data_IF_220755136491
#
_entry.id   IF_220755136491
#
_cell.length_a   1.000
_cell.length_b   1.000
_cell.length_c   1.000
_cell.angle_alpha   90.00
_cell.angle_beta   90.00
_cell.angle_gamma   90.00
#
_symmetry.space_group_name_H-M   'P 1'
#
loop_
_entity.id
_entity.type
_entity.pdbx_description
1 polymer ?
#
# COMPACT_ATOMS: atom_id res chain seq x y z
N UNK A 1 13.62 4.57 -8.57
CA UNK A 1 13.22 4.18 -8.03
C UNK A 1 11.51 4.03 -7.63
N UNK A 2 11.44 3.44 -6.04
CA UNK A 2 9.99 3.56 -5.09
C UNK A 2 10.02 4.71 -4.26
N UNK A 3 9.15 5.10 -3.81
CA UNK A 3 8.50 6.44 -3.05
C UNK A 3 7.59 6.16 -2.62
N UNK A 4 7.38 5.70 -1.19
CA UNK A 4 6.05 5.43 -0.33
C UNK A 4 6.39 5.61 0.86
N UNK A 5 4.91 5.84 1.56
CA UNK A 5 4.75 6.21 3.10
C UNK A 5 5.16 5.14 4.02
N UNK A 6 4.33 4.04 3.32
CA UNK A 6 4.76 3.00 4.57
C UNK A 6 4.62 1.41 3.09
N UNK A 7 6.02 1.15 3.15
CA UNK A 7 6.01 -0.46 2.33
C UNK A 7 4.94 -1.22 2.78
N UNK A 8 4.16 -2.29 1.53
CA UNK A 8 3.81 -2.83 2.03
C UNK A 8 2.11 -2.89 1.74
N UNK A 9 1.98 -1.18 2.18
CA UNK A 9 0.76 -0.62 2.11
C UNK A 9 -0.16 -1.20 2.92
N UNK A 10 -1.93 -1.38 2.11
CA UNK A 10 -2.96 -2.42 2.76
C UNK A 10 -2.67 -3.52 3.43
N UNK A 11 -1.67 -4.19 2.37
CA UNK A 11 -1.68 -5.47 3.22
C UNK A 11 -0.85 -5.62 4.73
N UNK A 12 0.11 -5.02 5.06
CA UNK A 12 -0.04 -4.69 6.22
C UNK A 12 -0.44 -4.83 7.71
N UNK A 13 -1.60 -4.41 6.70
CA UNK A 13 -3.05 -4.14 8.72
C UNK A 13 -3.50 -5.51 8.13
N UNK A 14 -3.35 -6.60 6.96
CA UNK A 14 -4.13 -7.73 7.00
C UNK A 14 -3.41 -8.49 7.72
N UNK A 15 -4.38 -9.71 8.22
CA UNK A 15 -4.10 -11.03 9.02
C UNK A 15 -3.77 -11.83 7.84
N UNK A 16 -4.72 -13.14 7.65
CA UNK A 16 -4.84 -13.93 6.85
C UNK A 16 -5.07 -13.53 5.31
N UNK A 17 -4.52 -14.14 4.23
CA UNK A 17 -4.76 -13.88 2.90
C UNK A 17 -4.87 -15.09 2.70
N UNK A 18 -5.58 -15.83 1.84
CA UNK A 18 -5.49 -17.30 1.21
C UNK A 18 -6.10 -17.00 -0.17
N UNK A 19 -6.11 -15.88 -0.85
CA UNK A 19 -6.26 -15.49 -2.02
C UNK A 19 -5.30 -15.24 -3.06
N UNK A 20 -4.03 -15.14 -2.45
CA UNK A 20 -2.73 -14.72 -3.33
C UNK A 20 -2.90 -16.19 -3.90
N UNK A 21 -2.92 -16.15 -5.62
CA UNK A 21 -2.95 -17.07 -6.32
C UNK A 21 -1.15 -17.43 -6.34
N UNK A 22 -1.43 -19.44 -6.26
CA UNK A 22 -0.20 -20.11 -6.40
C UNK A 22 0.06 -19.82 -4.34
N UNK A 23 0.05 -19.39 -3.84
CA UNK A 23 -0.19 -19.23 -1.79
C UNK A 23 -1.20 -19.62 -1.23
N UNK A 24 -1.35 -20.82 -1.05
CA UNK A 24 -2.38 -21.36 0.29
C UNK A 24 -2.89 -20.72 1.26
N UNK A 25 -1.95 -20.00 1.69
CA UNK A 25 -1.90 -18.97 2.89
C UNK A 25 -0.49 -18.34 3.20
N UNK A 26 -0.64 -17.02 3.80
CA UNK A 26 0.16 -16.16 4.13
C UNK A 26 -0.84 -15.12 4.99
N UNK A 27 0.09 -14.42 5.37
CA UNK A 27 -0.13 -13.04 6.20
C UNK A 27 0.45 -11.89 5.73
N UNK A 28 -0.65 -10.59 5.86
CA UNK A 28 0.13 -9.23 5.30
C UNK A 28 1.56 -8.74 5.85
N UNK A 29 1.90 -9.07 7.06
CA UNK A 29 3.36 -8.44 7.02
C UNK A 29 4.27 -9.48 6.14
N UNK A 30 4.36 -10.81 6.31
CA UNK A 30 4.47 -11.75 5.16
C UNK A 30 5.28 -11.28 4.04
N UNK A 31 3.70 -10.98 3.36
CA UNK A 31 3.66 -11.01 1.99
C UNK A 31 4.69 -9.64 1.66
N UNK A 32 4.61 -8.19 2.50
CA UNK A 32 5.05 -7.67 2.63
C UNK A 32 7.03 -7.49 2.53
N UNK A 33 6.85 -8.45 3.46
CA UNK A 33 7.85 -9.03 3.18
C UNK A 33 9.29 -9.65 2.61
N UNK A 34 8.52 -10.54 1.95
CA UNK A 34 8.60 -11.21 0.86
C UNK A 34 8.74 -10.57 -0.54
N UNK A 35 7.62 -8.76 -0.46
CA UNK A 35 7.93 -8.15 -1.83
C UNK A 35 9.15 -7.37 -1.69
N UNK A 36 9.22 -6.95 -0.54
CA UNK A 36 10.68 -6.21 -0.53
C UNK A 36 11.79 -7.26 -0.76
N UNK A 37 11.96 -8.37 -0.28
CA UNK A 37 13.17 -9.23 -0.77
C UNK A 37 12.92 -9.29 -2.23
N UNK A 38 11.83 -9.51 -2.91
CA UNK A 38 12.01 -9.63 -4.31
C UNK A 38 12.66 -8.27 -4.85
N UNK A 39 12.02 -7.29 -4.49
CA UNK A 39 13.05 -5.77 -5.05
C UNK A 39 14.41 -5.95 -5.00
N UNK A 40 14.85 -6.30 -3.44
CA UNK A 40 16.33 -5.99 -3.21
C UNK A 40 17.23 -7.06 -4.48
N UNK A 41 16.20 -8.00 -5.29
CA UNK A 41 17.23 -8.66 -6.31
C UNK A 41 17.43 -7.66 -7.66
N UNK A 42 16.57 -6.28 -7.61
CA UNK A 42 16.99 -5.26 -8.61
C UNK A 42 17.75 -3.94 -8.39
N UNK A 43 18.01 -3.22 -8.99
CA UNK A 43 18.56 -1.82 -8.51
C UNK A 43 17.92 -0.84 -8.76
N UNK A 44 16.60 -1.12 -7.19
CA UNK A 44 15.84 -0.01 -7.39
C UNK A 44 15.98 0.30 -5.99
N UNK A 45 16.07 2.08 -6.04
CA UNK A 45 16.31 3.00 -4.86
C UNK A 45 14.75 2.74 -4.21
N UNK A 46 14.78 2.27 -2.98
CA UNK A 46 13.45 2.12 -2.19
C UNK A 46 13.63 3.66 -1.55
N UNK A 47 12.78 4.66 -1.07
CA UNK A 47 12.65 5.18 -0.10
C UNK A 47 11.20 5.08 0.71
N UNK A 48 11.51 5.10 1.86
CA UNK A 48 10.34 4.68 2.69
C UNK A 48 9.94 6.23 3.70
N UNK A 49 8.66 6.31 4.44
CA UNK A 49 8.39 7.05 4.90
C UNK A 49 8.76 9.01 4.19
N UNK A 50 7.89 8.86 3.01
CA UNK A 50 7.92 9.50 2.36
C UNK A 50 6.23 9.30 1.45
N UNK A 51 6.03 10.65 1.88
CA UNK A 51 5.04 11.24 1.17
C UNK A 51 4.56 12.24 0.43
N UNK A 52 4.24 11.83 -1.24
CA UNK A 52 3.96 12.76 -2.06
C UNK A 52 2.81 13.73 -1.77
N UNK A 53 3.48 14.63 -1.88
CA UNK A 53 1.95 16.22 -1.49
C UNK A 53 1.95 16.84 -2.71
N UNK A 54 2.54 17.05 -3.69
CA UNK A 54 2.22 17.44 -5.26
C UNK A 54 2.72 17.05 -6.74
N UNK A 55 2.35 16.80 -7.45
CA UNK A 55 2.91 16.93 -8.57
C UNK A 55 2.62 17.64 -9.91
N UNK A 56 4.16 17.88 -10.47
CA UNK A 56 3.73 18.82 -11.65
C UNK A 56 4.22 18.17 -12.80
N UNK A 57 3.57 18.27 -13.89
CA UNK A 57 3.89 17.39 -15.13
C UNK A 57 4.74 18.54 -15.78
N UNK A 58 5.77 17.70 -16.55
CA UNK A 58 7.31 18.10 -17.19
C UNK A 58 6.70 19.81 -18.38
N UNK A 59 5.38 19.88 -18.87
CA UNK A 59 5.16 20.82 -19.36
C UNK A 59 4.93 21.73 -18.13
N UNK A 60 5.03 21.71 -17.16
CA UNK A 60 4.74 22.74 -15.97
C UNK A 60 6.18 23.38 -15.33
N UNK A 61 7.35 22.62 -16.05
CA UNK A 61 8.68 22.71 -15.22
C UNK A 61 9.35 23.28 -16.52
N UNK A 62 10.86 24.00 -15.70
CA UNK A 62 11.68 24.93 -16.74
C UNK A 62 12.45 23.60 -17.19
N UNK A 63 12.63 22.66 -16.48
CA UNK A 63 13.59 21.43 -16.59
C UNK A 63 13.15 20.15 -17.56
N UNK A 64 11.77 20.41 -18.16
CA UNK A 64 11.01 19.29 -18.81
C UNK A 64 10.88 18.25 -18.09
N UNK A 65 11.66 17.76 -16.59
CA UNK A 65 11.33 16.64 -16.01
C UNK A 65 10.02 17.25 -15.65
N UNK A 66 9.26 15.64 -14.66
CA UNK A 66 8.25 15.64 -14.05
C UNK A 66 8.60 15.68 -12.56
N UNK A 67 7.96 16.78 -11.55
CA UNK A 67 8.70 17.16 -10.49
C UNK A 67 7.65 16.24 -9.63
N UNK A 68 7.49 15.66 -8.50
CA UNK A 68 7.35 15.22 -7.36
C UNK A 68 8.05 16.05 -6.11
N UNK A 69 6.82 16.90 -5.29
CA UNK A 69 7.26 17.79 -3.99
C UNK A 69 6.93 16.56 -3.20
N UNK A 70 7.72 16.25 -1.96
CA UNK A 70 7.55 15.85 -1.04
C UNK A 70 7.31 16.37 0.14
N UNK A 71 6.44 15.75 1.05
CA UNK A 71 6.09 16.19 2.65
C UNK A 71 7.33 16.67 3.44
N UNK A 72 8.42 16.14 3.02
CA UNK A 72 9.38 16.72 4.00
C UNK A 72 10.34 17.83 3.13
N UNK A 73 9.66 18.28 2.07
CA UNK A 73 10.75 19.74 1.04
C UNK A 73 11.35 19.06 0.24
N UNK A 74 11.62 17.87 0.27
CA UNK A 74 12.43 17.41 -1.16
C UNK A 74 11.52 17.60 -2.31
N UNK A 75 12.30 17.28 -3.42
CA UNK A 75 11.94 17.58 -4.89
C UNK A 75 12.46 16.44 -5.68
N UNK A 76 11.99 15.35 -6.52
CA UNK A 76 12.34 14.49 -6.83
C UNK A 76 11.48 14.70 -8.50
N UNK A 77 13.03 14.27 -9.11
CA UNK A 77 12.63 14.44 -10.48
C UNK A 77 12.71 12.97 -11.62
N UNK A 78 11.72 12.74 -12.47
CA UNK A 78 11.23 12.04 -13.18
C UNK A 78 10.99 12.58 -14.65
N UNK A 79 11.47 11.85 -16.07
CA UNK A 79 11.12 11.13 -17.00
C UNK A 79 9.54 10.71 -17.16
N UNK A 80 8.95 9.63 -16.25
CA UNK A 80 7.83 9.24 -16.23
C UNK A 80 7.70 8.85 -14.95
N UNK A 81 6.37 9.21 -14.15
CA UNK A 81 5.63 8.72 -12.96
C UNK A 81 4.83 7.50 -13.03
N UNK A 82 4.54 6.30 -12.33
CA UNK A 82 3.86 5.71 -12.11
C UNK A 82 2.70 5.79 -10.46
N UNK A 83 1.79 5.97 -10.80
CA UNK A 83 1.19 6.31 -9.44
C UNK A 83 0.19 5.28 -8.50
N UNK A 84 0.86 4.68 -7.93
CA UNK A 84 -0.02 3.68 -7.02
C UNK A 84 -0.14 3.61 -5.41
N UNK A 85 -0.91 4.44 -4.99
CA UNK A 85 -0.97 5.61 -3.87
C UNK A 85 -2.32 4.24 -3.00
N UNK A 86 -2.58 3.43 -3.82
CA UNK A 86 -3.76 2.89 -2.78
C UNK A 86 -5.22 3.69 -3.21
N UNK A 87 -5.72 3.10 -1.89
CA UNK A 87 -7.24 3.83 -1.36
C UNK A 87 -7.10 3.33 0.12
N UNK A 88 -8.19 3.90 1.14
CA UNK A 88 -8.16 3.99 2.58
C UNK A 88 -9.93 3.24 1.93
N UNK A 89 -10.37 2.23 3.00
CA UNK A 89 -11.68 1.97 3.06
C UNK A 89 -12.55 3.13 4.34
N UNK A 90 -13.33 3.36 4.06
CA UNK A 90 -14.06 4.26 4.80
C UNK A 90 -13.99 3.26 6.44
N UNK A 91 -14.21 4.18 7.20
CA UNK A 91 -14.57 3.44 8.57
C UNK A 91 -15.97 3.72 9.44
N UNK A 92 -16.80 3.25 9.87
CA UNK A 92 -17.88 3.27 10.49
C UNK A 92 -17.75 4.74 11.53
N UNK A 93 -16.30 4.79 12.06
CA UNK A 93 -16.25 5.47 13.26
C UNK A 93 -16.99 5.31 14.71
N UNK A 94 -17.19 4.44 14.93
CA UNK A 94 -18.03 3.46 16.02
C UNK A 94 -17.03 2.85 17.01
N UNK A 95 -17.43 2.95 18.16
CA UNK A 95 -16.88 2.12 19.42
C UNK A 95 -16.68 0.52 19.09
N UNK A 96 -15.88 0.06 19.16
CA UNK A 96 -15.52 -1.35 18.93
C UNK A 96 -14.87 -1.93 17.31
N UNK A 97 -15.13 -0.89 16.56
CA UNK A 97 -14.64 -1.15 15.12
C UNK A 97 -13.52 -1.24 15.09
N UNK A 98 -12.42 -0.59 15.41
CA UNK A 98 -10.93 -0.80 15.52
C UNK A 98 -10.17 -2.10 16.57
N UNK A 99 -11.39 -2.25 17.32
CA UNK A 99 -10.77 -3.27 18.43
C UNK A 99 -11.00 -4.72 17.56
N UNK A 100 -12.38 -5.11 17.00
CA UNK A 100 -12.86 -6.42 16.11
C UNK A 100 -12.23 -6.36 14.87
N UNK A 101 -11.80 -5.49 14.41
CA UNK A 101 -10.91 -4.91 13.05
C UNK A 101 -9.79 -6.53 13.25
N UNK A 102 -10.39 -7.14 11.88
CA UNK A 102 -9.27 -8.47 11.34
C UNK A 102 -10.09 -9.93 12.52
N UNK A 103 -10.79 -9.74 13.79
CA UNK A 103 -11.75 -9.96 14.61
C UNK A 103 -13.29 -10.61 14.16
N UNK A 104 -13.34 -10.21 13.33
CA UNK A 104 -15.18 -10.07 13.03
C UNK A 104 -15.44 -9.22 12.09
N UNK A 105 -14.57 -7.79 12.28
CA UNK A 105 -14.97 -6.84 11.56
C UNK A 105 -13.57 -6.75 9.92
N UNK A 106 -14.55 -6.85 9.19
CA UNK A 106 -13.85 -7.01 7.70
C UNK A 106 -14.22 -6.08 6.73
N UNK A 107 -13.29 -5.50 5.65
CA UNK A 107 -13.27 -4.54 4.48
C UNK A 107 -13.83 -5.25 3.54
N UNK A 108 -13.16 -6.52 2.93
CA UNK A 108 -13.24 -7.22 1.71
C UNK A 108 -13.96 -8.37 1.65
N UNK A 109 -15.29 -8.12 1.39
CA UNK A 109 -16.12 -9.73 1.09
C UNK A 109 -15.40 -10.74 0.59
N UNK A 110 -14.74 -10.74 -0.56
CA UNK A 110 -13.95 -11.40 -1.26
C UNK A 110 -13.04 -12.26 -0.70
N UNK A 111 -12.85 -11.41 0.51
CA UNK A 111 -11.02 -11.99 1.42
C UNK A 111 -11.58 -12.79 2.45
N UNK A 112 -12.35 -12.35 3.31
CA UNK A 112 -13.29 -12.75 4.52
C UNK A 112 -14.08 -13.41 4.01
N UNK A 113 -14.88 -13.44 3.24
CA UNK A 113 -16.65 -14.32 3.37
C UNK A 113 -16.51 -15.61 3.44
N UNK A 114 -15.21 -16.60 2.68
CA UNK A 114 -15.57 -17.72 3.36
C UNK A 114 -15.42 -18.00 4.45
N UNK A 115 -14.66 -17.50 5.55
CA UNK A 115 -14.45 -17.29 6.97
C UNK A 115 -15.72 -17.72 7.78
N UNK A 116 -16.99 -16.91 7.26
CA UNK A 116 -17.70 -16.47 7.97
C UNK A 116 -19.14 -17.84 7.77
N UNK A 117 -19.02 -18.72 6.96
CA UNK A 117 -20.01 -19.73 6.77
C UNK A 117 -20.38 -20.57 8.04
N UNK A 118 -21.80 -20.50 8.23
CA UNK A 118 -22.79 -20.91 9.20
C UNK A 118 -22.47 -20.11 10.22
N UNK A 119 -21.61 -18.97 10.12
CA UNK A 119 -22.07 -17.94 11.40
C UNK A 119 -23.30 -17.38 11.08
N UNK A 120 -24.22 -17.25 12.24
CA UNK A 120 -25.73 -16.77 12.41
C UNK A 120 -25.30 -15.10 13.17
#
# INVERSE_FOLDING_TARGET
GVVAKRFGGQVMDTMAIENFISVKRTEGPKLATDLAEHLKEYDVDVVTEQQAQKLMGAAHTDDGLIHIQLESGATLKSKSVILSPGARWREMNVPGEQEYRNKGVAYCPHCDGPLFKGKK
#
